data_IF_937976702776
#
_entry.id   IF_937976702776
#
_cell.length_a   1.000
_cell.length_b   1.000
_cell.length_c   1.000
_cell.angle_alpha   90.00
_cell.angle_beta   90.00
_cell.angle_gamma   90.00
#
_symmetry.space_group_name_H-M   'P 1'
#
loop_
_entity.id
_entity.type
_entity.pdbx_description
1 polymer ?
#
# COMPACT_ATOMS: atom_id res chain seq x y z
N UNK A 1 -99.34 -58.17 -50.64
CA UNK A 1 -98.02 -57.55 -51.57
C UNK A 1 -97.03 -57.53 -50.85
N UNK A 2 -95.99 -58.46 -50.70
CA UNK A 2 -94.86 -58.39 -51.04
C UNK A 2 -94.04 -57.58 -50.15
N UNK A 3 -93.10 -57.98 -49.42
CA UNK A 3 -91.90 -59.29 -49.09
C UNK A 3 -91.08 -59.03 -47.62
N UNK A 4 -90.42 -59.97 -47.25
CA UNK A 4 -89.51 -60.45 -46.43
C UNK A 4 -88.36 -59.92 -46.79
N UNK A 5 -87.78 -59.70 -46.18
CA UNK A 5 -86.14 -59.60 -46.30
C UNK A 5 -85.77 -59.58 -44.81
N UNK A 6 -84.72 -60.70 -44.88
CA UNK A 6 -84.16 -61.46 -43.21
C UNK A 6 -82.93 -60.76 -43.64
N UNK A 7 -82.09 -60.00 -42.27
CA UNK A 7 -81.07 -59.82 -42.09
C UNK A 7 -80.53 -60.67 -41.52
N UNK A 8 -78.95 -61.35 -41.32
CA UNK A 8 -77.92 -62.36 -41.20
C UNK A 8 -77.27 -61.30 -40.01
N UNK A 9 -77.02 -61.58 -39.23
CA UNK A 9 -76.17 -61.02 -38.25
C UNK A 9 -74.90 -61.55 -38.32
N UNK A 10 -73.50 -60.83 -38.51
CA UNK A 10 -72.54 -60.76 -38.73
C UNK A 10 -71.75 -60.47 -37.62
N UNK A 11 -70.73 -61.50 -37.00
CA UNK A 11 -70.49 -61.50 -35.85
C UNK A 11 -69.23 -60.81 -35.81
N UNK A 12 -68.82 -60.02 -34.74
CA UNK A 12 -68.03 -59.22 -34.59
C UNK A 12 -66.46 -59.90 -34.47
N UNK A 13 -65.75 -59.00 -35.69
CA UNK A 13 -64.23 -58.74 -35.82
C UNK A 13 -63.50 -57.78 -34.69
N UNK A 14 -63.31 -59.18 -33.82
CA UNK A 14 -62.07 -58.05 -32.73
C UNK A 14 -61.18 -57.21 -33.38
N UNK A 15 -60.98 -56.15 -33.68
CA UNK A 15 -59.98 -55.38 -34.50
C UNK A 15 -58.22 -55.71 -33.78
N UNK A 16 -57.55 -56.12 -34.34
CA UNK A 16 -56.18 -56.75 -34.13
C UNK A 16 -55.15 -55.80 -33.61
N UNK A 17 -55.51 -54.46 -33.90
CA UNK A 17 -55.44 -53.83 -32.33
C UNK A 17 -55.65 -53.36 -31.14
N UNK A 18 -56.44 -54.16 -30.64
CA UNK A 18 -57.30 -54.40 -29.12
C UNK A 18 -55.74 -55.47 -28.88
N UNK A 19 -55.72 -56.73 -29.52
CA UNK A 19 -55.26 -57.67 -28.82
C UNK A 19 -53.78 -57.45 -28.83
N UNK A 20 -53.51 -56.57 -30.10
CA UNK A 20 -51.98 -56.17 -29.77
C UNK A 20 -51.65 -55.44 -28.67
N UNK A 21 -52.62 -54.30 -28.44
CA UNK A 21 -52.48 -53.71 -26.82
C UNK A 21 -52.43 -54.51 -25.64
N UNK A 22 -53.42 -55.32 -26.08
CA UNK A 22 -53.56 -56.57 -24.87
C UNK A 22 -52.49 -57.17 -24.31
N UNK A 23 -51.48 -57.70 -25.50
CA UNK A 23 -50.28 -58.52 -25.83
C UNK A 23 -49.17 -57.82 -25.41
N UNK A 24 -49.26 -56.72 -25.20
CA UNK A 24 -47.93 -55.48 -25.24
C UNK A 24 -48.36 -54.76 -23.88
N UNK A 25 -49.36 -55.05 -23.64
CA UNK A 25 -49.84 -54.49 -21.70
C UNK A 25 -49.32 -55.39 -20.79
N UNK A 26 -49.72 -56.91 -21.65
CA UNK A 26 -49.23 -58.18 -20.42
C UNK A 26 -47.78 -58.28 -21.07
N UNK A 27 -46.77 -58.21 -21.99
CA UNK A 27 -45.38 -58.10 -22.23
C UNK A 27 -45.34 -57.16 -20.65
N UNK A 28 -45.48 -55.81 -21.15
CA UNK A 28 -44.99 -55.02 -20.37
C UNK A 28 -45.11 -54.97 -18.67
N UNK A 29 -46.11 -55.81 -18.07
CA UNK A 29 -46.13 -56.16 -16.91
C UNK A 29 -45.60 -57.33 -16.41
N UNK A 30 -45.42 -58.39 -17.25
CA UNK A 30 -44.29 -59.55 -17.42
C UNK A 30 -42.97 -58.86 -16.91
N UNK A 31 -42.38 -57.82 -17.86
CA UNK A 31 -40.93 -57.43 -18.08
C UNK A 31 -40.94 -56.69 -16.40
N UNK A 32 -42.19 -56.16 -15.97
CA UNK A 32 -42.14 -55.12 -15.06
C UNK A 32 -42.23 -56.36 -13.62
N UNK A 33 -42.71 -57.25 -13.69
CA UNK A 33 -42.42 -58.39 -12.43
C UNK A 33 -41.23 -59.34 -12.76
N UNK A 34 -40.50 -59.59 -13.87
CA UNK A 34 -39.41 -60.03 -14.35
C UNK A 34 -37.94 -59.07 -13.79
N UNK A 35 -38.00 -57.63 -13.86
CA UNK A 35 -37.27 -56.71 -13.27
C UNK A 35 -37.61 -57.26 -11.79
N UNK A 36 -38.42 -56.59 -11.05
CA UNK A 36 -38.71 -56.44 -9.73
C UNK A 36 -38.15 -57.54 -9.29
N UNK A 37 -37.96 -58.58 -9.70
CA UNK A 37 -37.10 -60.25 -8.81
C UNK A 37 -35.95 -60.60 -9.38
N UNK A 38 -35.40 -60.14 -10.41
CA UNK A 38 -33.99 -60.47 -10.79
C UNK A 38 -32.90 -59.35 -10.72
N UNK A 39 -33.30 -58.21 -10.44
CA UNK A 39 -32.28 -57.07 -10.51
C UNK A 39 -31.36 -56.56 -11.64
N UNK A 40 -31.80 -57.57 -12.75
CA UNK A 40 -30.80 -57.53 -13.99
C UNK A 40 -30.89 -56.04 -14.41
N UNK A 41 -31.91 -55.08 -14.66
CA UNK A 41 -31.58 -53.69 -14.95
C UNK A 41 -30.72 -53.04 -14.10
N UNK A 42 -30.07 -53.57 -13.19
CA UNK A 42 -29.30 -52.64 -12.39
C UNK A 42 -27.95 -52.77 -12.91
N UNK A 43 -27.49 -54.24 -13.82
CA UNK A 43 -26.60 -54.43 -14.80
C UNK A 43 -26.46 -53.48 -15.70
N UNK A 44 -27.94 -53.49 -16.75
CA UNK A 44 -27.73 -53.26 -17.78
C UNK A 44 -27.73 -51.77 -17.63
N UNK A 45 -28.15 -50.68 -16.30
CA UNK A 45 -28.08 -49.30 -16.35
C UNK A 45 -26.80 -48.69 -16.14
N UNK A 46 -26.03 -49.52 -14.97
CA UNK A 46 -24.66 -49.41 -14.93
C UNK A 46 -23.90 -49.45 -16.72
N UNK A 47 -24.06 -50.58 -17.10
CA UNK A 47 -22.89 -50.94 -18.47
C UNK A 47 -23.67 -49.61 -19.64
N UNK A 48 -24.90 -48.96 -19.75
CA UNK A 48 -25.26 -47.93 -20.27
C UNK A 48 -24.45 -46.52 -19.52
N UNK A 49 -24.45 -46.41 -18.17
CA UNK A 49 -23.80 -45.31 -18.03
C UNK A 49 -22.71 -45.36 -17.85
N UNK A 50 -21.73 -46.83 -17.50
CA UNK A 50 -20.91 -46.73 -18.22
C UNK A 50 -20.02 -46.12 -19.44
N UNK A 51 -20.83 -46.47 -20.48
CA UNK A 51 -20.85 -46.58 -22.09
C UNK A 51 -21.00 -45.16 -22.28
N UNK A 52 -21.72 -44.21 -21.12
CA UNK A 52 -22.31 -42.57 -21.29
C UNK A 52 -21.19 -41.69 -20.87
N UNK A 53 -20.06 -42.19 -19.98
CA UNK A 53 -19.46 -41.69 -19.06
C UNK A 53 -18.29 -41.35 -20.28
N UNK A 54 -17.47 -41.79 -21.07
CA UNK A 54 -16.45 -41.42 -21.85
C UNK A 54 -17.15 -40.44 -23.08
N UNK A 55 -18.42 -40.52 -23.52
CA UNK A 55 -19.25 -39.85 -24.33
C UNK A 55 -19.25 -38.37 -23.88
N UNK A 56 -19.15 -37.89 -22.57
CA UNK A 56 -19.67 -37.06 -21.83
C UNK A 56 -17.94 -35.97 -21.90
N UNK A 57 -16.85 -36.86 -21.79
CA UNK A 57 -15.62 -36.48 -21.45
C UNK A 57 -15.30 -36.24 -22.96
N UNK A 58 -15.68 -36.74 -23.95
CA UNK A 58 -15.18 -36.58 -25.49
C UNK A 58 -15.94 -34.80 -26.07
N UNK A 59 -17.31 -34.61 -25.55
CA UNK A 59 -17.90 -33.76 -25.57
C UNK A 59 -17.34 -32.81 -24.93
N UNK A 60 -17.00 -32.67 -23.65
CA UNK A 60 -16.71 -31.61 -22.64
C UNK A 60 -15.19 -31.22 -22.90
N UNK A 61 -14.25 -32.16 -23.43
CA UNK A 61 -12.85 -32.06 -23.91
C UNK A 61 -12.30 -30.79 -24.52
N UNK A 62 -12.87 -30.63 -25.75
CA UNK A 62 -12.66 -29.69 -26.85
C UNK A 62 -13.18 -27.84 -25.95
N UNK A 63 -14.27 -27.55 -24.94
CA UNK A 63 -14.75 -26.83 -24.26
C UNK A 63 -13.84 -26.46 -22.90
N UNK A 64 -12.98 -28.03 -22.32
CA UNK A 64 -11.77 -27.28 -21.23
C UNK A 64 -10.77 -27.07 -22.12
N UNK A 65 -10.14 -27.75 -23.07
CA UNK A 65 -9.14 -26.86 -23.92
C UNK A 65 -8.80 -25.94 -24.22
N UNK A 66 -10.35 -24.91 -24.65
CA UNK A 66 -10.46 -24.40 -25.47
C UNK A 66 -10.32 -22.94 -23.94
N UNK A 67 -11.15 -23.18 -23.61
CA UNK A 67 -11.30 -22.04 -21.74
C UNK A 67 -9.06 -22.10 -21.90
N UNK A 68 -9.00 -23.49 -21.27
CA UNK A 68 -7.39 -23.35 -21.25
C UNK A 68 -6.61 -22.61 -21.73
N UNK A 69 -6.53 -22.70 -22.88
CA UNK A 69 -5.97 -21.75 -24.73
C UNK A 69 -6.50 -20.30 -23.84
N UNK A 70 -7.73 -19.90 -23.82
CA UNK A 70 -8.03 -18.79 -23.58
C UNK A 70 -7.60 -17.97 -22.60
N UNK A 71 -7.71 -18.91 -21.50
CA UNK A 71 -7.41 -18.28 -19.88
C UNK A 71 -5.40 -18.14 -20.37
N UNK A 72 -4.65 -19.13 -20.61
CA UNK A 72 -3.24 -18.97 -20.57
C UNK A 72 -2.74 -17.98 -21.99
N UNK A 73 -3.44 -17.05 -22.67
CA UNK A 73 -3.23 -16.49 -23.77
C UNK A 73 -3.41 -14.96 -23.04
N UNK A 74 -4.72 -15.06 -22.36
CA UNK A 74 -4.73 -13.46 -21.59
C UNK A 74 -4.13 -13.71 -20.51
N UNK A 75 -3.86 -14.57 -19.79
CA UNK A 75 -2.78 -14.50 -18.41
C UNK A 75 -1.33 -13.67 -19.20
N UNK A 76 -0.98 -14.47 -20.28
CA UNK A 76 0.74 -14.24 -20.89
C UNK A 76 0.22 -12.56 -21.52
N UNK A 77 -0.99 -12.16 -21.68
CA UNK A 77 -0.75 -10.85 -22.60
C UNK A 77 -0.97 -9.83 -21.83
N UNK A 78 -1.68 -9.87 -20.19
CA UNK A 78 -1.38 -9.57 -19.06
C UNK A 78 -0.26 -9.09 -18.63
N UNK A 79 0.27 -10.46 -18.36
CA UNK A 79 1.88 -10.71 -17.54
C UNK A 79 3.03 -9.55 -18.72
N UNK A 80 2.90 -9.93 -19.98
CA UNK A 80 3.62 -9.09 -20.64
C UNK A 80 3.01 -7.07 -20.74
N UNK A 81 1.98 -6.92 -20.65
CA UNK A 81 1.59 -5.96 -20.40
C UNK A 81 2.14 -4.80 -19.21
N UNK A 82 1.82 -5.93 -17.87
CA UNK A 82 2.33 -5.49 -16.66
C UNK A 82 4.30 -5.02 -16.36
N UNK A 83 4.46 -6.30 -17.24
CA UNK A 83 6.10 -6.11 -17.52
C UNK A 83 6.48 -5.03 -18.12
N UNK A 84 6.01 -4.38 -19.40
CA UNK A 84 6.23 -3.46 -19.88
C UNK A 84 6.05 -2.08 -19.55
N UNK A 85 4.87 -2.30 -18.28
CA UNK A 85 4.48 -0.90 -17.53
C UNK A 85 5.40 -0.71 -16.36
N UNK A 86 6.03 -2.20 -15.35
CA UNK A 86 7.14 -1.86 -14.91
C UNK A 86 8.50 -1.86 -15.27
N UNK A 87 8.42 -1.62 -16.53
CA UNK A 87 10.20 -1.66 -17.11
C UNK A 87 9.91 0.38 -17.55
N UNK A 88 9.01 0.06 -17.81
CA UNK A 88 8.62 1.92 -18.20
C UNK A 88 8.57 2.64 -17.38
N UNK A 89 7.87 2.66 -15.53
CA UNK A 89 8.18 2.78 -14.78
C UNK A 89 9.71 2.57 -13.88
N UNK A 90 10.30 2.13 -14.00
CA UNK A 90 11.46 1.54 -13.98
C UNK A 90 12.52 2.94 -14.60
N UNK A 91 12.62 2.67 -15.96
CA UNK A 91 13.40 3.51 -16.72
C UNK A 91 13.01 5.01 -16.32
N UNK A 92 11.92 5.59 -16.25
CA UNK A 92 11.19 6.64 -15.91
C UNK A 92 11.99 7.25 -14.13
N UNK A 93 11.76 6.14 -13.22
CA UNK A 93 12.28 6.53 -12.37
C UNK A 93 13.73 6.14 -12.44
N UNK A 94 14.29 4.94 -12.95
CA UNK A 94 16.46 5.55 -13.21
C UNK A 94 16.64 7.18 -14.16
N UNK A 95 15.94 7.29 -15.18
CA UNK A 95 15.83 8.49 -15.28
C UNK A 95 15.73 10.23 -14.60
N UNK A 96 15.11 9.77 -13.79
CA UNK A 96 14.72 10.50 -12.42
C UNK A 96 15.77 10.76 -11.55
N UNK A 97 16.34 9.55 -10.87
CA UNK A 97 17.41 9.13 -10.55
C UNK A 97 18.81 9.97 -10.90
N UNK A 98 19.58 9.50 -12.46
CA UNK A 98 19.93 10.29 -12.65
C UNK A 98 20.06 11.66 -13.34
N UNK A 99 18.98 12.65 -13.41
CA UNK A 99 18.86 14.29 -13.32
C UNK A 99 19.12 14.67 -12.16
N UNK A 100 18.75 14.03 -10.73
CA UNK A 100 18.78 14.04 -9.27
C UNK A 100 20.15 14.31 -9.71
N UNK A 101 21.31 13.22 -9.47
CA UNK A 101 22.08 12.96 -9.34
C UNK A 101 22.77 14.04 -10.17
N UNK A 102 22.98 14.08 -11.47
CA UNK A 102 23.54 15.77 -12.22
C UNK A 102 23.44 17.06 -11.55
N UNK A 103 21.77 17.12 -11.08
CA UNK A 103 21.63 18.76 -10.52
C UNK A 103 22.63 18.55 -9.22
N UNK A 104 22.48 17.42 -8.51
CA UNK A 104 23.53 17.24 -7.35
C UNK A 104 24.82 17.72 -7.04
N UNK A 105 25.43 17.04 -8.62
CA UNK A 105 26.88 17.39 -9.03
C UNK A 105 27.14 18.97 -9.52
N UNK A 106 25.81 19.54 -10.10
CA UNK A 106 25.86 20.64 -10.76
C UNK A 106 25.98 21.93 -9.39
N UNK A 107 25.11 21.64 -8.34
CA UNK A 107 25.12 22.14 -7.02
C UNK A 107 25.85 22.55 -6.25
N UNK A 108 26.74 21.09 -6.28
CA UNK A 108 28.16 20.60 -5.68
C UNK A 108 29.35 21.79 -6.27
N UNK A 109 29.26 21.76 -7.60
CA UNK A 109 30.21 22.69 -8.42
C UNK A 109 29.86 24.21 -8.34
N UNK A 110 28.38 24.52 -7.95
CA UNK A 110 27.88 25.87 -7.74
C UNK A 110 28.65 26.75 -6.34
N UNK A 111 28.87 25.20 -5.20
CA UNK A 111 28.96 25.12 -3.96
C UNK A 111 31.13 26.01 -3.80
N UNK A 112 31.03 24.79 -4.94
CA UNK A 112 33.19 25.00 -4.59
C UNK A 112 33.47 26.19 -5.74
N UNK A 113 32.60 26.71 -6.60
CA UNK A 113 32.85 28.28 -7.12
C UNK A 113 32.36 29.31 -6.10
N UNK A 114 31.17 29.09 -5.21
CA UNK A 114 31.15 30.19 -4.27
C UNK A 114 31.64 29.99 -2.87
N UNK A 115 33.18 28.84 -2.74
CA UNK A 115 33.19 28.70 -1.59
C UNK A 115 33.00 28.16 -0.53
N UNK A 116 31.31 28.00 -0.83
CA UNK A 116 30.45 26.72 0.15
C UNK A 116 30.36 25.95 0.72
N UNK A 117 30.97 25.64 1.59
CA UNK A 117 31.05 23.97 2.51
C UNK A 117 30.67 22.91 1.77
N UNK A 118 31.29 22.10 1.42
CA UNK A 118 30.10 20.73 0.77
C UNK A 118 29.52 20.34 2.14
N UNK A 119 28.20 19.82 1.67
CA UNK A 119 27.63 19.60 2.97
C UNK A 119 27.66 17.78 2.62
N UNK A 120 27.95 17.26 3.43
CA UNK A 120 28.51 15.76 3.95
C UNK A 120 27.31 15.33 3.99
N UNK A 121 27.50 13.96 3.48
CA UNK A 121 26.19 13.18 3.39
C UNK A 121 26.12 12.59 4.48
N UNK A 122 24.39 12.87 5.07
CA UNK A 122 24.03 12.89 6.15
C UNK A 122 23.81 10.81 6.31
N UNK A 123 25.00 10.23 7.30
CA UNK A 123 24.90 8.83 7.70
C UNK A 123 23.17 8.13 8.36
N UNK A 124 22.69 7.54 7.97
CA UNK A 124 21.42 7.01 8.30
C UNK A 124 21.38 5.70 8.41
N UNK A 125 20.83 5.60 10.11
CA UNK A 125 20.43 4.24 10.15
C UNK A 125 18.81 3.78 10.82
N UNK A 126 18.20 2.90 10.49
CA UNK A 126 16.89 2.34 10.79
C UNK A 126 16.99 1.93 12.38
N UNK A 127 16.24 2.05 12.82
CA UNK A 127 15.56 2.02 14.24
C UNK A 127 14.04 1.15 14.05
N UNK A 128 13.89 0.10 14.90
CA UNK A 128 12.69 -0.05 15.62
C UNK A 128 11.71 0.90 16.08
N UNK A 129 10.51 1.09 16.30
CA UNK A 129 9.90 1.67 17.70
C UNK A 129 9.36 0.06 18.56
N UNK A 130 10.07 0.47 20.04
CA UNK A 130 9.86 -0.73 20.49
C UNK A 130 8.24 -0.33 21.04
N UNK A 131 8.27 0.56 21.59
CA UNK A 131 6.82 1.14 22.58
C UNK A 131 6.68 2.21 22.27
N UNK A 132 5.26 2.95 22.55
CA UNK A 132 4.65 4.17 22.47
C UNK A 132 4.10 4.52 23.55
N UNK A 133 4.32 6.00 24.20
CA UNK A 133 3.86 6.02 25.54
C UNK A 133 2.38 6.29 25.64
N UNK A 134 1.77 5.78 26.45
CA UNK A 134 -0.03 5.65 26.60
C UNK A 134 -0.23 6.73 27.34
N UNK A 135 0.84 7.82 27.42
CA UNK A 135 0.10 9.16 27.90
C UNK A 135 -0.72 10.15 26.82
N UNK A 136 -2.01 10.32 26.66
CA UNK A 136 -2.56 11.29 25.56
C UNK A 136 -2.29 12.71 25.30
N UNK A 137 -1.36 12.96 26.43
CA UNK A 137 -0.88 14.39 26.47
C UNK A 137 0.49 14.35 25.87
N UNK A 138 1.48 13.40 25.99
CA UNK A 138 2.56 13.33 24.76
C UNK A 138 2.84 12.04 23.75
N UNK A 139 3.73 12.69 22.83
CA UNK A 139 3.87 11.96 22.17
C UNK A 139 5.20 11.44 22.01
N UNK A 140 5.50 10.76 22.65
CA UNK A 140 6.86 9.73 23.23
C UNK A 140 6.63 8.34 22.20
N UNK A 141 8.04 8.08 21.45
CA UNK A 141 8.25 6.51 20.85
C UNK A 141 9.15 5.77 22.19
N UNK A 142 10.03 5.34 22.13
CA UNK A 142 11.47 4.08 22.36
C UNK A 142 11.58 3.34 21.14
N UNK A 143 12.57 3.33 20.92
CA UNK A 143 13.68 2.84 19.64
C UNK A 143 14.25 2.30 20.35
N UNK A 144 15.05 1.41 19.10
CA UNK A 144 16.07 0.16 20.05
C UNK A 144 17.41 0.42 19.35
N UNK A 145 17.39 1.69 19.40
CA UNK A 145 18.93 1.96 19.00
C UNK A 145 19.14 2.93 20.10
N UNK A 146 20.32 3.06 20.47
CA UNK A 146 21.09 3.76 21.82
C UNK A 146 22.71 4.36 21.75
N UNK A 147 23.13 4.41 23.00
CA UNK A 147 24.76 5.31 22.78
C UNK A 147 25.33 4.36 21.89
N UNK A 148 25.19 2.86 22.46
CA UNK A 148 25.79 1.62 21.91
C UNK A 148 26.12 1.89 19.89
N UNK A 149 24.81 2.65 19.42
CA UNK A 149 25.13 2.62 18.31
C UNK A 149 25.43 4.08 17.64
N UNK A 150 25.52 4.74 18.81
CA UNK A 150 26.01 6.20 18.03
C UNK A 150 24.60 7.24 18.60
N UNK A 151 23.72 6.78 18.89
CA UNK A 151 22.58 7.79 19.59
C UNK A 151 23.04 9.13 20.12
N UNK A 152 22.27 10.00 20.42
CA UNK A 152 22.35 11.04 21.00
C UNK A 152 21.53 11.88 21.52
N UNK A 153 21.35 12.84 22.42
CA UNK A 153 20.13 13.99 22.48
C UNK A 153 19.97 14.62 21.89
N UNK A 154 18.75 14.78 20.93
CA UNK A 154 19.01 15.79 20.43
C UNK A 154 18.88 15.50 18.58
N UNK A 155 18.87 14.60 18.27
CA UNK A 155 18.86 13.83 16.83
C UNK A 155 18.24 13.74 16.34
N UNK A 156 17.72 13.84 15.00
CA UNK A 156 16.62 14.05 14.30
C UNK A 156 16.15 13.13 14.20
N UNK A 157 14.58 12.29 13.60
CA UNK A 157 14.27 11.02 13.35
C UNK A 157 13.53 11.41 11.91
N UNK A 158 13.25 10.39 11.50
CA UNK A 158 12.59 10.86 10.07
C UNK A 158 11.65 9.28 9.76
N UNK A 159 11.14 9.46 8.79
CA UNK A 159 10.92 8.16 8.02
C UNK A 159 10.61 8.60 6.57
N UNK A 160 9.93 7.42 5.88
CA UNK A 160 10.53 7.34 3.66
C UNK A 160 9.96 8.93 3.74
N UNK A 161 8.69 9.73 3.99
CA UNK A 161 7.54 10.78 3.86
C UNK A 161 8.16 12.09 4.23
N UNK A 162 9.10 11.85 5.49
CA UNK A 162 9.20 13.12 6.60
C UNK A 162 9.75 13.01 7.83
N UNK A 163 9.55 14.66 8.65
CA UNK A 163 10.47 14.21 9.61
C UNK A 163 9.49 13.72 10.66
N UNK A 164 9.72 12.83 11.77
CA UNK A 164 8.88 12.21 12.71
C UNK A 164 9.06 12.93 13.98
N UNK A 165 10.30 13.35 14.44
CA UNK A 165 10.45 13.62 15.53
C UNK A 165 12.04 13.67 16.01
N UNK A 166 12.32 13.52 17.00
CA UNK A 166 13.37 13.82 17.92
C UNK A 166 13.99 13.46 19.19
N UNK A 167 15.05 12.81 18.97
CA UNK A 167 15.44 11.75 20.82
C UNK A 167 15.76 12.90 21.60
N UNK A 168 14.90 13.13 22.36
CA UNK A 168 14.94 13.70 24.18
C UNK A 168 15.76 13.21 25.10
N UNK A 169 15.96 11.90 24.95
CA UNK A 169 16.99 10.79 25.59
C UNK A 169 17.11 9.68 25.14
N UNK A 170 18.55 9.50 26.07
CA UNK A 170 19.60 8.16 25.08
C UNK A 170 20.07 7.39 26.23
N UNK A 171 19.35 6.06 26.25
CA UNK A 171 20.33 4.96 27.27
C UNK A 171 21.22 4.40 26.14
N UNK A 172 21.64 3.22 26.66
CA UNK A 172 22.88 2.44 26.51
C UNK A 172 22.09 1.63 25.13
N UNK A 173 20.82 1.26 24.97
CA UNK A 173 20.53 0.30 24.07
C UNK A 173 19.53 0.59 23.39
N UNK A 174 18.55 1.93 23.85
CA UNK A 174 17.14 2.44 23.60
C UNK A 174 17.25 3.46 23.61
N UNK A 175 16.64 4.79 22.86
CA UNK A 175 16.28 5.99 23.41
C UNK A 175 15.12 6.65 23.20
N UNK A 176 14.64 7.56 23.90
CA UNK A 176 13.44 8.01 23.82
C UNK A 176 13.23 9.22 23.19
N UNK A 177 12.35 9.35 22.19
CA UNK A 177 12.36 10.61 21.26
C UNK A 177 10.48 10.98 20.98
N UNK A 178 10.51 12.29 21.07
CA UNK A 178 9.59 13.16 20.73
C UNK A 178 9.18 13.07 19.68
N UNK A 179 7.65 13.05 19.07
CA UNK A 179 7.15 13.16 17.94
C UNK A 179 6.77 14.68 17.88
N UNK A 180 6.97 15.37 16.35
CA UNK A 180 6.76 16.46 16.17
C UNK A 180 5.23 16.87 16.05
N UNK A 181 3.72 16.10 16.43
CA UNK A 181 2.96 16.18 16.85
C UNK A 181 2.95 16.20 18.49
N UNK A 182 3.92 16.35 18.90
CA UNK A 182 3.57 16.60 20.98
C UNK A 182 3.90 18.29 20.68
N UNK A 183 2.37 18.87 21.79
CA UNK A 183 2.39 19.97 21.94
C UNK A 183 3.74 20.75 22.49
N UNK A 184 4.79 20.20 23.42
CA UNK A 184 6.00 20.65 23.50
C UNK A 184 7.08 20.64 22.37
N UNK A 185 6.74 20.15 21.29
CA UNK A 185 7.84 19.73 20.32
C UNK A 185 7.64 20.93 19.60
N UNK A 186 8.78 21.99 19.14
CA UNK A 186 8.99 23.34 18.27
C UNK A 186 9.99 23.12 17.33
N UNK A 187 9.78 22.94 15.76
CA UNK A 187 10.81 22.77 14.59
C UNK A 187 10.95 23.66 13.72
N UNK A 188 12.00 24.36 13.36
CA UNK A 188 12.30 25.32 13.16
C UNK A 188 11.92 25.16 11.28
N UNK A 189 11.12 25.40 10.60
CA UNK A 189 11.09 25.12 9.45
C UNK A 189 10.86 26.14 8.15
N UNK A 190 11.05 25.75 6.85
CA UNK A 190 10.89 27.14 6.11
C UNK A 190 9.76 26.17 4.41
N UNK A 191 9.51 27.44 4.28
CA UNK A 191 8.65 26.90 2.93
C UNK A 191 9.36 27.09 2.00
N UNK A 192 9.27 25.72 0.81
CA UNK A 192 10.43 24.79 0.06
C UNK A 192 9.96 25.99 -1.56
N UNK A 193 8.93 25.93 -1.16
CA UNK A 193 8.80 27.80 -2.78
C UNK A 193 9.62 28.48 -2.60
N UNK A 194 9.88 29.33 -1.02
CA UNK A 194 10.21 30.72 -1.11
C UNK A 194 11.60 30.81 -0.15
N UNK A 195 11.67 29.70 0.47
CA UNK A 195 12.58 30.42 1.56
C UNK A 195 11.83 30.74 2.79
N UNK A 196 10.40 31.32 2.98
CA UNK A 196 9.76 31.69 4.14
C UNK A 196 10.09 31.08 5.35
N UNK A 197 10.83 31.29 6.70
CA UNK A 197 11.56 30.32 8.02
C UNK A 197 10.47 30.95 8.56
N UNK A 198 9.65 29.72 9.73
CA UNK A 198 8.83 30.01 10.65
C UNK A 198 9.81 28.65 11.79
N UNK A 199 8.50 28.46 12.37
CA UNK A 199 8.40 27.92 13.62
C UNK A 199 7.27 26.98 13.29
N UNK A 200 6.76 25.66 13.52
CA UNK A 200 5.77 24.48 13.12
C UNK A 200 5.63 23.93 14.78
N UNK A 201 4.89 23.96 15.29
CA UNK A 201 4.23 23.45 16.96
C UNK A 201 3.28 22.19 16.70
N UNK A 202 3.90 21.65 17.82
CA UNK A 202 2.86 20.27 17.66
C UNK A 202 1.55 20.76 18.58
N UNK A 203 0.17 19.92 17.98
CA UNK A 203 -0.87 20.72 18.58
C UNK A 203 -1.65 19.18 20.08
N UNK A 204 -0.73 18.25 19.90
CA UNK A 204 -1.11 17.17 20.55
C UNK A 204 -2.05 16.34 19.88
N UNK A 205 -2.82 16.74 18.50
CA UNK A 205 -2.69 15.81 17.28
C UNK A 205 -1.70 14.87 16.56
N UNK A 206 -1.83 14.08 15.72
CA UNK A 206 -1.31 13.22 14.64
C UNK A 206 -0.81 13.93 13.66
N UNK A 207 -2.91 14.13 13.42
CA UNK A 207 -2.82 15.03 11.84
C UNK A 207 -2.63 16.31 11.78
N UNK A 208 -2.05 17.06 12.76
CA UNK A 208 -1.95 19.00 12.65
C UNK A 208 -0.88 19.28 13.33
N UNK A 209 -0.34 20.25 12.82
CA UNK A 209 1.23 21.07 13.45
C UNK A 209 0.27 22.89 12.94
N UNK A 210 0.33 23.30 13.89
CA UNK A 210 0.75 25.18 13.67
C UNK A 210 1.76 25.77 13.58
N UNK A 211 1.45 26.76 12.88
CA UNK A 211 2.72 27.83 12.74
C UNK A 211 2.49 29.66 13.07
N UNK A 212 2.62 29.02 14.54
CA UNK A 212 2.46 30.64 15.37
C UNK A 212 2.77 32.05 15.14
N UNK A 213 3.70 32.06 14.58
CA UNK A 213 4.83 32.94 14.43
C UNK A 213 4.73 33.28 12.61
N UNK A 214 3.68 33.29 11.83
CA UNK A 214 3.59 33.74 10.18
C UNK A 214 2.57 34.79 10.35
N UNK A 215 3.59 36.12 10.03
CA UNK A 215 2.86 37.65 9.68
C UNK A 215 1.90 37.27 9.01
N UNK A 216 0.71 38.34 8.69
CA UNK A 216 0.07 38.55 8.25
C UNK A 216 0.49 39.10 6.68
N UNK A 217 1.10 39.54 6.27
CA UNK A 217 1.70 39.85 4.73
C UNK A 217 2.73 39.03 4.64
N UNK A 218 3.12 37.51 5.31
CA UNK A 218 3.91 36.44 4.84
C UNK A 218 2.97 35.81 3.50
N UNK A 219 3.89 35.29 2.32
CA UNK A 219 3.22 34.87 1.40
C UNK A 219 3.84 33.53 1.53
N UNK A 220 2.90 32.91 2.16
CA UNK A 220 2.40 31.37 2.60
C UNK A 220 0.83 31.08 2.04
N UNK A 221 0.58 30.03 1.45
CA UNK A 221 -0.22 29.51 1.06
C UNK A 221 -0.11 27.95 1.10
N UNK A 222 -1.92 28.16 1.02
CA UNK A 222 -2.49 26.38 1.00
C UNK A 222 -2.10 25.55 -0.46
N UNK A 223 -0.86 24.40 0.56
CA UNK A 223 -0.61 23.21 -0.55
C UNK A 223 1.17 23.63 -0.69
N UNK A 224 1.60 24.81 0.66
CA UNK A 224 3.02 24.57 0.64
C UNK A 224 3.64 23.40 1.42
N UNK A 225 4.70 23.13 0.76
CA UNK A 225 5.65 22.46 1.50
C UNK A 225 6.40 22.78 2.33
N UNK A 226 6.26 22.63 3.70
CA UNK A 226 7.38 23.31 4.73
C UNK A 226 8.36 21.99 5.14
N UNK A 227 10.18 22.00 4.56
CA UNK A 227 11.14 21.66 4.95
C UNK A 227 11.55 21.78 6.16
N UNK A 228 12.65 21.05 6.82
CA UNK A 228 13.53 21.99 8.15
C UNK A 228 14.48 22.55 7.77
N UNK A 229 14.55 23.66 7.83
CA UNK A 229 15.59 24.62 7.37
C UNK A 229 16.65 24.75 8.45
N UNK A 230 17.24 23.88 9.15
CA UNK A 230 18.73 23.49 8.93
C UNK A 230 19.14 24.38 10.68
N UNK A 231 18.48 25.11 11.20
CA UNK A 231 18.67 25.98 11.85
C UNK A 231 18.06 25.37 12.89
N UNK A 232 19.03 25.89 14.29
CA UNK A 232 19.67 25.01 15.74
C UNK A 232 20.69 23.69 15.19
N UNK A 233 20.77 23.15 14.26
CA UNK A 233 21.58 22.31 14.02
C UNK A 233 21.19 20.77 14.63
N UNK A 234 19.69 20.70 15.12
CA UNK A 234 19.38 19.36 15.38
C UNK A 234 18.47 18.47 14.39
N UNK A 235 18.08 19.38 13.17
CA UNK A 235 17.52 19.34 11.75
C UNK A 235 18.66 19.34 10.95
N UNK A 236 18.85 18.29 9.99
CA UNK A 236 19.54 18.50 8.77
C UNK A 236 18.38 19.34 7.62
N UNK A 237 18.86 20.42 7.07
CA UNK A 237 18.00 21.62 6.12
C UNK A 237 17.35 20.52 4.79
N UNK A 238 16.23 20.97 4.32
CA UNK A 238 15.29 19.93 3.37
C UNK A 238 14.51 18.80 3.70
N UNK A 239 14.39 18.84 4.91
CA UNK A 239 13.34 17.18 5.37
C UNK A 239 12.14 17.62 4.81
N UNK A 240 10.81 16.92 4.51
CA UNK A 240 9.92 17.19 4.48
C UNK A 240 9.18 17.06 5.92
N UNK A 241 8.53 18.33 6.88
CA UNK A 241 7.90 18.13 7.29
C UNK A 241 6.42 18.14 7.43
N UNK A 242 5.72 19.12 6.75
CA UNK A 242 4.66 19.28 6.65
C UNK A 242 3.97 19.96 5.49
N UNK A 243 2.48 19.68 5.29
CA UNK A 243 2.19 20.26 4.21
C UNK A 243 0.94 21.60 4.56
N UNK A 244 1.01 23.06 4.07
CA UNK A 244 0.28 23.86 4.67
C UNK A 244 -1.55 23.58 4.43
N UNK A 245 -1.91 23.50 5.60
CA UNK A 245 -3.74 23.12 4.85
C UNK A 245 -4.61 24.80 4.83
N UNK A 246 -4.24 25.40 5.71
CA UNK A 246 -5.33 26.60 6.19
C UNK A 246 -4.59 27.81 6.51
N UNK A 247 -4.87 28.91 5.56
CA UNK A 247 -4.23 30.30 6.46
C UNK A 247 -4.94 31.34 6.18
N UNK A 248 -5.79 31.36 7.43
CA UNK A 248 -6.58 32.79 8.38
C UNK A 248 -5.79 33.66 8.54
N UNK A 249 -5.78 34.81 7.81
CA UNK A 249 -5.35 36.08 8.10
C UNK A 249 -6.21 37.04 8.66
N UNK A 250 -6.26 37.23 9.94
CA UNK A 250 -6.83 38.22 10.92
C UNK A 250 -6.44 39.64 10.57
N UNK A 251 -7.79 40.51 10.41
CA UNK A 251 -6.69 41.68 9.92
C UNK A 251 -6.13 42.88 11.03
N UNK A 252 -6.60 42.18 12.39
CA UNK A 252 -6.52 43.32 13.76
C UNK A 252 -5.01 42.33 14.22
N UNK A 253 -4.76 41.08 14.21
CA UNK A 253 -3.86 39.79 14.75
C UNK A 253 -2.65 40.30 14.12
N UNK A 254 -1.33 40.37 14.82
CA UNK A 254 0.37 40.53 13.96
C UNK A 254 0.20 39.07 13.06
N UNK A 255 -0.21 37.88 13.59
CA UNK A 255 0.17 36.78 13.18
C UNK A 255 -1.13 36.15 12.51
N UNK A 256 -0.91 35.34 11.04
CA UNK A 256 -2.02 34.47 10.58
C UNK A 256 -2.19 33.02 11.35
N UNK A 257 -3.46 32.78 12.07
CA UNK A 257 -3.49 31.61 12.06
C UNK A 257 -3.72 30.32 10.94
N UNK A 258 -1.90 29.64 11.13
CA UNK A 258 -1.76 29.04 9.94
C UNK A 258 -1.58 27.35 10.46
N UNK A 259 -2.58 26.49 9.88
CA UNK A 259 -2.30 25.10 10.01
C UNK A 259 -1.97 23.95 9.21
N UNK A 260 -0.82 23.09 9.22
CA UNK A 260 -0.70 22.17 8.20
C UNK A 260 -0.72 20.60 8.67
N UNK A 261 -0.54 19.90 7.85
CA UNK A 261 -0.76 18.45 7.97
C UNK A 261 0.88 18.10 7.75
N UNK A 262 1.35 16.79 8.99
CA UNK A 262 2.35 16.38 8.61
C UNK A 262 2.29 15.36 7.41
N UNK A 263 3.85 15.86 7.01
CA UNK A 263 3.94 14.97 5.96
C UNK A 263 4.36 13.39 6.42
N UNK A 264 4.59 13.04 7.21
CA UNK A 264 4.79 11.50 7.66
C UNK A 264 3.56 10.86 8.67
N UNK A 265 2.71 10.01 8.27
CA UNK A 265 2.12 9.24 9.19
C UNK A 265 2.17 8.82 10.55
N UNK A 266 2.27 9.86 11.54
CA UNK A 266 2.88 9.85 12.55
C UNK A 266 2.22 9.04 13.85
N UNK A 267 1.17 8.14 13.12
CA UNK A 267 0.28 7.30 14.10
C UNK A 267 0.20 5.81 13.28
N UNK A 268 1.15 5.56 12.39
CA UNK A 268 1.08 4.20 11.69
C UNK A 268 2.74 3.75 11.63
N UNK A 269 3.70 4.81 12.12
CA UNK A 269 5.34 4.05 11.83
C UNK A 269 5.20 3.25 12.73
N UNK A 270 6.05 2.19 12.08
CA UNK A 270 6.62 1.00 13.01
C UNK A 270 8.29 1.24 12.82
N UNK A 271 9.06 1.57 12.09
CA UNK A 271 10.56 2.11 11.54
C UNK A 271 10.73 3.39 11.33
N UNK A 272 11.49 3.90 12.32
CA UNK A 272 12.29 5.19 11.75
C UNK A 272 14.22 5.37 11.48
N UNK A 273 14.14 6.30 10.73
CA UNK A 273 15.33 6.57 10.17
C UNK A 273 15.98 7.23 11.28
N UNK A 274 17.03 7.39 12.00
CA UNK A 274 17.88 8.05 12.93
C UNK A 274 19.35 9.09 11.42
N UNK A 275 19.35 10.11 11.34
CA UNK A 275 19.89 10.74 10.50
C UNK A 275 21.56 10.95 11.68
N UNK A 276 22.55 11.30 10.95
CA UNK A 276 23.77 12.08 11.62
C UNK A 276 24.34 13.03 10.63
N UNK A 277 23.83 14.26 11.35
CA UNK A 277 24.22 15.69 10.92
C UNK A 277 25.66 15.78 10.82
N UNK A 278 26.15 15.65 9.90
CA UNK A 278 27.95 16.12 9.31
C UNK A 278 28.28 17.19 10.68
N UNK A 279 27.46 18.24 10.73
CA UNK A 279 27.67 19.84 11.77
C UNK A 279 28.25 19.05 12.77
N UNK A 280 27.78 18.50 13.61
CA UNK A 280 28.15 17.93 15.01
C UNK A 280 29.53 17.18 15.22
N UNK A 281 29.60 16.10 13.90
CA UNK A 281 31.30 15.46 14.19
C UNK A 281 32.05 16.32 13.99
N UNK A 282 32.35 17.68 13.19
CA UNK A 282 33.23 18.91 13.47
C UNK A 282 33.37 19.18 15.02
N UNK A 283 32.08 19.51 15.56
CA UNK A 283 32.83 20.09 17.05
C UNK A 283 33.70 18.94 18.54
N UNK A 284 33.58 18.02 17.40
CA UNK A 284 34.01 16.69 18.69
C UNK A 284 35.65 16.26 18.01
N UNK A 285 36.00 16.98 17.12
CA UNK A 285 37.67 16.78 16.66
C UNK A 285 38.41 17.12 17.89
N UNK A 286 39.23 16.94 18.80
CA UNK A 286 40.00 17.69 19.45
C UNK A 286 40.89 18.51 18.51
N UNK A 287 41.16 19.92 19.21
CA UNK A 287 42.08 20.25 18.36
C UNK A 287 43.11 20.08 19.27
N UNK A 288 43.77 19.60 18.20
CA UNK A 288 45.25 18.83 18.29
C UNK A 288 46.19 20.55 18.98
N UNK A 289 46.39 21.10 20.52
CA UNK A 289 47.42 21.87 20.87
C UNK A 289 48.26 22.26 19.90
N UNK A 290 48.85 22.94 19.23
CA UNK A 290 49.64 22.90 18.94
C UNK A 290 50.81 23.19 20.11
N UNK A 291 51.88 22.25 20.43
CA UNK A 291 53.16 21.84 21.70
C UNK A 291 53.93 23.48 21.01
N UNK A 292 53.73 24.17 22.20
CA UNK A 292 54.42 25.53 22.26
C UNK A 292 56.20 25.00 22.82
N UNK A 293 56.35 25.33 21.38
CA UNK A 293 58.33 25.61 21.55
C UNK A 293 58.52 26.49 22.33
N UNK A 294 59.43 26.55 23.58
CA UNK A 294 60.15 27.10 24.25
C UNK A 294 61.53 26.49 23.92
#
# INVERSE_FOLDING_TARGET
MVASRTSSSNPARIPALGVRLIVLLFASIILMVLDHRQNHLSAVRQTIGAAVYPLQVIVDAPFRLWEWVRDSTADRNQLQLELGRLEAERLLTNARLQRMTALEAENARLRDLLDARAQVRDEVRVAEIMAVDANPYRHNIVIDIGEREGAYDGQSIVDVTGVIGQIIETGLTTSQAMLISDPSHSLPVEVNRNGLRTIANGTGEFGRLVLPFVTNNADIRPGDLLVTSGLGGAFPAGYPVAIVDTVNRIPQEPFADVSATPAAALDQVREVMLIWSSAKSRDEEPSDEEPSNE
#
